data_IF_138079105275
#
_entry.id   IF_138079105275
#
_cell.length_a   1.000
_cell.length_b   1.000
_cell.length_c   1.000
_cell.angle_alpha   90.00
_cell.angle_beta   90.00
_cell.angle_gamma   90.00
#
_symmetry.space_group_name_H-M   'P 1'
#
loop_
_entity.id
_entity.type
_entity.pdbx_description
1 polymer ?
#
# COMPACT_ATOMS: atom_id res chain seq x y z
N UNK A 1 -15.04 -3.71 14.35
CA UNK A 1 -15.25 -3.88 12.47
C UNK A 1 -13.51 -3.54 12.25
N UNK A 2 -12.36 -4.80 12.30
CA UNK A 2 -11.34 -4.23 11.54
C UNK A 2 -11.24 -4.57 10.39
N UNK A 3 -11.35 -4.61 9.23
CA UNK A 3 -11.40 -5.02 7.80
C UNK A 3 -10.29 -6.11 8.20
N UNK A 4 -10.33 -7.27 7.52
CA UNK A 4 -9.65 -8.54 7.65
C UNK A 4 -8.51 -8.25 6.41
N UNK A 5 -7.30 -7.81 6.85
CA UNK A 5 -6.46 -7.75 5.53
C UNK A 5 -6.43 -9.03 4.51
N UNK A 6 -6.12 -9.15 3.61
CA UNK A 6 -5.70 -10.49 3.02
C UNK A 6 -5.21 -11.73 3.36
N UNK A 7 -4.37 -11.33 4.35
CA UNK A 7 -2.95 -11.78 5.54
C UNK A 7 -4.16 -12.79 6.29
N UNK A 8 -5.24 -11.90 7.32
CA UNK A 8 -5.67 -12.30 8.19
C UNK A 8 -6.81 -13.44 7.84
N UNK A 9 -7.22 -13.41 6.10
CA UNK A 9 -8.15 -14.35 5.80
C UNK A 9 -7.04 -15.80 5.42
N UNK A 10 -5.47 -15.81 5.08
CA UNK A 10 -4.64 -16.85 5.01
C UNK A 10 -4.60 -17.41 6.70
N UNK A 11 -4.40 -16.60 7.65
CA UNK A 11 -4.53 -17.18 9.33
C UNK A 11 -6.21 -17.69 9.43
N UNK A 12 -6.55 -17.62 8.78
CA UNK A 12 -8.18 -18.11 9.55
C UNK A 12 -8.10 -19.41 8.59
N UNK A 13 -7.63 -19.10 7.15
CA UNK A 13 -7.62 -21.00 6.48
C UNK A 13 -7.19 -22.26 8.08
N UNK A 14 -6.25 -21.57 7.65
CA UNK A 14 -5.38 -22.83 8.67
C UNK A 14 -5.74 -22.33 10.64
N UNK A 15 -7.43 -21.96 10.59
CA UNK A 15 -7.81 -21.77 11.88
C UNK A 15 -6.98 -23.69 12.99
N UNK A 16 -6.34 -23.57 14.14
CA UNK A 16 -6.01 -24.31 14.84
C UNK A 16 -4.82 -24.65 14.56
N UNK A 17 -3.95 -25.08 13.32
CA UNK A 17 -2.93 -25.26 12.58
C UNK A 17 -2.10 -24.14 13.06
N UNK A 18 -1.02 -24.40 13.33
CA UNK A 18 -0.08 -23.30 13.88
C UNK A 18 0.78 -23.30 12.88
N UNK A 19 1.21 -24.80 12.56
CA UNK A 19 2.42 -25.14 11.43
C UNK A 19 1.90 -24.30 10.13
N UNK A 20 0.72 -25.04 9.67
CA UNK A 20 0.10 -24.51 8.40
C UNK A 20 -0.30 -23.57 7.98
N UNK A 21 -0.31 -22.42 9.28
CA UNK A 21 -0.40 -21.17 9.23
C UNK A 21 0.72 -20.38 8.77
N UNK A 22 1.58 -20.59 9.69
CA UNK A 22 3.10 -19.92 9.34
C UNK A 22 3.47 -20.20 8.00
N UNK A 23 3.50 -21.75 7.23
CA UNK A 23 3.99 -22.12 6.18
C UNK A 23 2.71 -21.12 4.61
N UNK A 24 1.82 -21.21 4.82
CA UNK A 24 0.84 -20.47 4.22
C UNK A 24 1.10 -19.04 4.28
N UNK A 25 1.53 -18.45 5.49
CA UNK A 25 1.79 -17.26 5.10
C UNK A 25 3.44 -17.17 4.69
N UNK A 26 4.24 -17.88 4.97
CA UNK A 26 5.52 -17.75 3.79
C UNK A 26 5.06 -17.97 2.18
N UNK A 27 4.01 -18.73 1.80
CA UNK A 27 3.82 -18.56 0.26
C UNK A 27 2.97 -17.47 0.16
N UNK A 28 2.00 -16.99 1.08
CA UNK A 28 1.88 -14.71 0.66
C UNK A 28 2.58 -14.35 0.21
N UNK A 29 3.65 -14.65 1.12
CA UNK A 29 5.15 -13.04 1.08
C UNK A 29 5.82 -13.63 -0.06
N UNK A 30 5.93 -14.70 -0.70
CA UNK A 30 6.86 -15.12 -1.78
C UNK A 30 6.06 -14.87 -2.84
N UNK A 31 4.33 -14.88 -2.75
CA UNK A 31 3.35 -14.58 -4.13
C UNK A 31 3.11 -13.08 -4.55
N UNK A 32 3.76 -12.13 -2.66
CA UNK A 32 3.91 -10.66 -2.89
C UNK A 32 4.99 -10.51 -3.79
N UNK A 33 6.06 -11.28 -3.52
CA UNK A 33 7.85 -10.99 -3.91
C UNK A 33 7.75 -11.26 -5.34
N UNK A 34 7.58 -12.16 -5.67
CA UNK A 34 7.17 -12.73 -6.99
C UNK A 34 5.85 -11.69 -8.07
N UNK A 35 5.07 -11.56 -7.51
CA UNK A 35 4.05 -10.61 -8.65
C UNK A 35 4.84 -8.91 -8.37
N UNK A 36 5.64 -8.61 -7.17
CA UNK A 36 6.28 -7.31 -7.68
C UNK A 36 7.56 -7.41 -8.50
N UNK A 37 8.44 -8.60 -8.55
CA UNK A 37 9.14 -9.09 -9.52
C UNK A 37 8.59 -8.69 -11.07
N UNK A 38 7.80 -9.08 -11.31
CA UNK A 38 6.93 -9.23 -12.69
C UNK A 38 6.46 -7.81 -12.68
N UNK A 39 6.34 -7.06 -11.81
CA UNK A 39 5.50 -5.79 -11.82
C UNK A 39 6.69 -5.03 -12.37
N UNK A 40 7.97 -4.81 -11.40
CA UNK A 40 8.87 -3.60 -11.58
C UNK A 40 9.37 -4.40 -12.99
N UNK A 41 9.55 -5.41 -13.28
CA UNK A 41 10.30 -5.95 -14.77
C UNK A 41 9.33 -5.43 -16.08
N UNK A 42 8.23 -5.94 -15.94
CA UNK A 42 7.31 -5.13 -17.18
C UNK A 42 6.52 -3.72 -17.19
N UNK A 43 6.97 -3.20 -15.91
CA UNK A 43 5.78 -1.77 -15.70
C UNK A 43 7.03 -0.64 -17.19
N UNK A 44 8.33 -0.63 -16.55
CA UNK A 44 8.59 0.22 -17.58
C UNK A 44 8.90 -0.10 -19.25
N UNK A 45 8.62 -1.18 -19.07
CA UNK A 45 8.35 -1.60 -20.75
C UNK A 45 7.92 -1.13 -21.30
N UNK A 46 6.21 -0.53 -20.32
CA UNK A 46 5.36 0.10 -21.44
C UNK A 46 5.02 1.96 -21.07
N UNK A 47 6.56 1.85 -20.54
CA UNK A 47 6.23 3.76 -19.94
C UNK A 47 6.54 4.48 -21.26
N UNK A 48 7.38 3.79 -22.45
CA UNK A 48 7.96 4.43 -23.59
C UNK A 48 6.39 4.09 -25.00
N UNK A 49 5.29 3.94 -24.45
CA UNK A 49 4.20 3.66 -25.12
C UNK A 49 3.69 5.15 -25.35
N UNK A 50 2.96 5.17 -26.51
CA UNK A 50 1.73 6.35 -27.51
C UNK A 50 1.15 6.69 -25.75
N UNK A 51 0.74 5.70 -25.19
CA UNK A 51 -0.34 6.13 -23.86
C UNK A 51 0.45 6.61 -22.91
N UNK A 52 1.75 6.22 -22.71
CA UNK A 52 2.89 6.28 -21.58
C UNK A 52 2.25 5.67 -20.15
N UNK A 53 1.93 6.74 -18.83
CA UNK A 53 1.90 5.91 -17.43
C UNK A 53 0.20 5.23 -17.55
N UNK A 54 -0.35 5.69 -18.73
CA UNK A 54 -2.35 5.19 -18.89
C UNK A 54 -1.75 3.77 -19.31
N UNK A 55 -1.10 3.31 -19.94
CA UNK A 55 -0.53 1.65 -20.70
C UNK A 55 -0.18 0.66 -19.26
N UNK A 56 1.05 1.43 -18.42
CA UNK A 56 0.78 0.23 -17.13
C UNK A 56 -0.20 0.70 -15.95
N UNK A 57 -1.14 1.77 -15.79
CA UNK A 57 -2.25 1.23 -15.33
C UNK A 57 -3.23 0.48 -16.17
N UNK A 58 -3.00 0.03 -17.30
CA UNK A 58 -4.22 -0.57 -18.05
C UNK A 58 -3.74 -1.81 -17.94
N UNK A 59 -2.72 -2.09 -17.99
CA UNK A 59 -1.84 -3.68 -16.80
C UNK A 59 -2.38 -4.09 -15.83
N UNK A 60 -2.20 -3.18 -14.68
CA UNK A 60 -2.63 -2.96 -13.00
C UNK A 60 -4.06 -3.85 -13.26
N UNK A 61 -4.97 -2.77 -14.14
CA UNK A 61 -6.90 -3.02 -14.16
C UNK A 61 -6.97 -4.66 -14.60
N UNK A 62 -6.08 -4.91 -15.40
CA UNK A 62 -6.36 -5.81 -16.27
C UNK A 62 -5.59 -7.55 -15.05
N UNK A 63 -4.48 -7.17 -14.73
CA UNK A 63 -4.26 -7.75 -13.31
C UNK A 63 -5.24 -8.19 -12.03
N UNK A 64 -5.76 -6.90 -11.91
CA UNK A 64 -6.57 -6.77 -10.89
C UNK A 64 -7.84 -7.97 -11.63
N UNK A 65 -8.36 -7.21 -11.96
CA UNK A 65 -9.52 -7.95 -12.88
C UNK A 65 -9.37 -9.52 -13.25
N UNK A 66 -8.45 -9.86 -13.59
CA UNK A 66 -7.91 -11.43 -13.40
C UNK A 66 -7.78 -12.01 -11.67
N UNK A 67 -7.82 -11.32 -11.06
CA UNK A 67 -7.26 -11.70 -9.87
C UNK A 67 -8.50 -11.77 -8.62
N UNK A 68 -9.54 -10.89 -9.41
CA UNK A 68 -11.02 -11.08 -9.00
C UNK A 68 -11.44 -12.22 -9.99
N UNK A 69 -11.56 -12.43 -10.64
CA UNK A 69 -12.18 -13.73 -11.61
C UNK A 69 -11.33 -14.71 -11.12
N UNK A 70 -10.17 -14.97 -10.91
CA UNK A 70 -9.46 -15.90 -9.97
C UNK A 70 -10.58 -16.13 -8.76
N UNK A 71 -10.39 -15.39 -7.94
CA UNK A 71 -10.96 -15.69 -6.91
C UNK A 71 -12.28 -16.11 -6.93
N UNK A 72 -13.54 -15.24 -7.66
CA UNK A 72 -14.73 -15.52 -7.91
C UNK A 72 -14.54 -17.03 -8.25
N UNK A 73 -13.90 -17.38 -9.33
CA UNK A 73 -13.77 -18.71 -9.89
C UNK A 73 -13.62 -20.35 -8.78
N UNK A 74 -12.57 -19.72 -7.69
CA UNK A 74 -12.13 -20.38 -6.30
C UNK A 74 -13.13 -20.18 -5.26
N UNK A 75 -14.07 -19.32 -5.22
CA UNK A 75 -14.53 -19.15 -4.00
C UNK A 75 -15.19 -20.04 -3.08
N UNK A 76 -15.27 -21.44 -4.01
CA UNK A 76 -15.80 -22.45 -2.89
C UNK A 76 -14.67 -23.10 -2.05
N UNK A 77 -13.45 -23.01 -2.07
CA UNK A 77 -12.05 -23.13 -1.72
C UNK A 77 -12.75 -22.12 0.13
N UNK A 78 -12.75 -20.94 0.06
CA UNK A 78 -13.19 -19.86 0.89
C UNK A 78 -14.37 -20.46 2.18
N UNK A 79 -15.43 -21.44 1.74
CA UNK A 79 -16.65 -21.59 2.25
C UNK A 79 -16.66 -21.66 3.49
N UNK A 80 -15.59 -22.76 4.26
CA UNK A 80 -14.90 -23.15 5.85
C UNK A 80 -14.38 -22.12 6.11
N UNK A 81 -14.31 -20.82 5.78
CA UNK A 81 -13.68 -19.52 6.16
C UNK A 81 -14.30 -18.71 6.33
N UNK A 82 -15.71 -18.46 5.47
CA UNK A 82 -16.18 -16.77 5.17
C UNK A 82 -17.31 -17.13 6.66
N UNK A 83 -17.53 -15.75 6.71
CA UNK A 83 -18.34 -15.39 7.85
C UNK A 83 -19.88 -15.53 7.50
N UNK A 84 -20.61 -15.82 8.95
CA UNK A 84 -21.95 -16.05 8.12
C UNK A 84 -23.04 -14.49 7.80
N UNK A 85 -22.30 -14.00 8.53
CA UNK A 85 -22.59 -12.69 7.84
C UNK A 85 -22.33 -11.55 6.19
N UNK A 86 -20.91 -12.81 5.86
CA UNK A 86 -20.62 -12.72 4.36
C UNK A 86 -21.39 -13.64 3.24
N UNK A 87 -21.92 -14.37 3.91
CA UNK A 87 -22.94 -15.54 3.28
C UNK A 87 -24.49 -14.98 2.89
N UNK A 88 -24.64 -13.71 3.69
CA UNK A 88 -25.91 -13.27 3.48
C UNK A 88 -25.89 -12.35 2.40
N UNK A 89 -26.77 -11.95 1.54
CA UNK A 89 -26.32 -11.13 0.29
C UNK A 89 -26.84 -9.53 1.02
N UNK A 90 -25.96 -8.74 0.75
CA UNK A 90 -25.91 -7.32 1.20
C UNK A 90 -27.14 -6.45 1.00
N UNK A 91 -27.73 -6.32 1.79
CA UNK A 91 -29.21 -5.42 1.92
C UNK A 91 -29.03 -3.83 1.44
N UNK A 92 -29.74 -3.65 1.07
CA UNK A 92 -29.78 -2.09 0.64
C UNK A 92 -29.63 -1.03 1.25
N UNK A 93 -29.75 -1.32 2.77
CA UNK A 93 -29.66 -0.56 4.22
C UNK A 93 -28.20 -0.44 4.37
N UNK A 94 -27.07 -1.54 4.05
CA UNK A 94 -25.31 -1.68 4.05
C UNK A 94 -24.98 -1.15 2.64
N UNK A 95 -25.71 -1.51 1.43
CA UNK A 95 -25.19 -0.88 0.31
C UNK A 95 -25.47 0.57 0.01
N UNK A 96 -26.02 0.94 0.09
CA UNK A 96 -26.27 2.70 0.06
C UNK A 96 -25.10 3.46 0.49
N UNK A 97 -25.15 3.14 1.99
CA UNK A 97 -23.59 4.03 2.73
C UNK A 97 -22.62 3.66 1.84
N UNK A 98 -22.57 2.34 1.62
CA UNK A 98 -20.90 2.18 1.26
C UNK A 98 -20.88 2.73 0.14
N UNK A 99 -21.72 2.43 -1.11
CA UNK A 99 -21.93 3.33 -2.37
C UNK A 99 -21.54 4.82 -2.38
N UNK A 100 -22.50 5.16 -1.37
CA UNK A 100 -22.51 6.85 -1.36
C UNK A 100 -20.90 7.27 -0.36
N UNK A 101 -20.62 6.36 0.70
CA UNK A 101 -18.98 6.58 0.69
C UNK A 101 -18.03 6.63 -0.01
N UNK A 102 -17.96 5.77 -1.25
CA UNK A 102 -17.49 4.97 -1.97
C UNK A 102 -17.40 6.17 -3.22
N UNK A 103 -18.80 6.93 -3.75
CA UNK A 103 -18.95 7.77 -4.80
C UNK A 103 -18.81 9.17 -4.02
N UNK A 104 -18.73 9.42 -3.09
CA UNK A 104 -18.74 10.65 -2.26
C UNK A 104 -16.70 10.86 -1.83
N UNK A 105 -16.23 9.68 -1.55
CA UNK A 105 -14.76 9.66 -1.93
C UNK A 105 -13.87 10.20 -3.13
N UNK A 106 -14.88 9.64 -3.99
CA UNK A 106 -14.56 9.90 -5.93
C UNK A 106 -14.37 10.80 -5.89
N UNK A 107 -15.85 11.78 -5.71
CA UNK A 107 -15.97 13.19 -6.16
C UNK A 107 -14.94 13.97 -5.48
N UNK A 108 -14.95 13.78 -4.39
CA UNK A 108 -13.68 14.91 -3.62
C UNK A 108 -12.24 14.73 -3.92
N UNK A 109 -12.22 12.92 -4.25
CA UNK A 109 -10.51 13.18 -4.86
C UNK A 109 -10.64 13.74 -6.09
N UNK A 110 -11.69 13.14 -6.80
CA UNK A 110 -12.00 14.08 -8.30
C UNK A 110 -11.48 15.43 -8.52
N UNK A 111 -12.38 15.82 -7.44
CA UNK A 111 -12.65 17.30 -7.78
C UNK A 111 -11.31 17.89 -7.25
N UNK A 112 -10.37 17.46 -5.80
CA UNK A 112 -9.08 17.72 -5.59
C UNK A 112 -8.55 17.73 -6.52
N UNK A 113 -7.32 16.49 -7.45
CA UNK A 113 -7.46 16.29 -8.36
C UNK A 113 -7.56 17.29 -9.68
N UNK A 114 -8.66 17.83 -9.56
CA UNK A 114 -8.85 19.18 -11.00
C UNK A 114 -8.44 19.93 -10.54
N UNK A 115 -8.36 20.61 -9.06
CA UNK A 115 -8.04 22.09 -8.39
C UNK A 115 -6.89 21.30 -7.35
N UNK A 116 -5.62 21.41 -8.18
CA UNK A 116 -4.70 20.93 -7.21
C UNK A 116 -4.16 22.16 -6.45
N UNK A 117 -4.20 23.66 -6.62
CA UNK A 117 -3.93 24.44 -6.07
C UNK A 117 -5.12 24.76 -4.86
N UNK A 118 -6.18 24.80 -4.94
CA UNK A 118 -7.01 24.33 -3.66
C UNK A 118 -6.87 23.66 -2.76
N UNK A 119 -6.39 22.25 -2.96
CA UNK A 119 -6.29 21.09 -2.11
C UNK A 119 -4.61 21.33 -1.48
N UNK A 120 -3.60 21.89 -1.76
CA UNK A 120 -2.68 22.66 -1.51
C UNK A 120 -2.56 23.45 -0.39
N UNK A 121 -3.80 24.23 -0.15
CA UNK A 121 -4.33 25.21 1.03
C UNK A 121 -4.77 24.68 1.63
N UNK A 122 -6.37 23.65 1.26
CA UNK A 122 -6.92 23.15 2.48
C UNK A 122 -5.86 22.29 3.19
N UNK A 123 -5.29 21.62 2.80
CA UNK A 123 -4.32 20.18 3.57
C UNK A 123 -3.25 20.93 4.24
N UNK A 124 -2.72 22.03 3.58
CA UNK A 124 -1.44 22.82 4.07
C UNK A 124 -2.21 23.57 5.86
N UNK A 125 -3.27 24.38 5.21
CA UNK A 125 -4.32 24.58 6.31
C UNK A 125 -4.84 23.73 7.66
N UNK A 126 -4.97 22.57 7.10
CA UNK A 126 -5.52 21.30 8.23
C UNK A 126 -4.43 20.74 8.94
N UNK A 127 -3.14 20.78 8.34
CA UNK A 127 -1.77 20.21 8.65
C UNK A 127 -1.52 21.31 10.01
N UNK A 128 -1.24 22.26 8.98
CA UNK A 128 -1.04 23.35 9.87
C UNK A 128 -2.09 23.83 11.68
N UNK A 129 -3.28 23.66 11.23
CA UNK A 129 -4.20 23.95 11.98
C UNK A 129 -3.85 22.75 13.25
N UNK A 130 -4.29 21.34 12.63
CA UNK A 130 -3.87 20.47 13.44
C UNK A 130 -2.32 20.33 14.09
N UNK A 131 -1.24 21.10 13.97
CA UNK A 131 -0.02 20.67 14.56
C UNK A 131 -0.03 22.13 15.82
N UNK A 132 -0.73 23.03 15.46
CA UNK A 132 -0.95 24.60 16.22
C UNK A 132 -1.92 23.58 17.54
N UNK A 133 -3.01 23.04 17.16
CA UNK A 133 -3.57 22.26 18.18
C UNK A 133 -2.82 21.68 18.83
N UNK A 134 -2.48 20.78 18.22
CA UNK A 134 -1.02 19.87 18.98
C UNK A 134 -0.48 20.02 19.86
N UNK A 135 0.34 21.28 19.56
CA UNK A 135 1.53 22.08 20.11
C UNK A 135 0.62 23.32 20.98
N UNK A 136 -0.33 23.82 21.26
CA UNK A 136 -1.66 24.47 22.00
C UNK A 136 -1.70 23.66 23.17
N UNK A 137 -2.16 22.27 23.11
CA UNK A 137 -2.46 21.35 24.10
C UNK A 137 -1.15 20.80 24.82
N UNK A 138 -0.36 20.59 24.06
CA UNK A 138 0.54 20.44 24.95
C UNK A 138 1.32 21.36 25.74
N UNK A 139 1.53 22.21 25.05
CA UNK A 139 1.75 23.59 26.19
C UNK A 139 0.90 23.70 27.76
N UNK A 140 -0.30 23.45 27.57
CA UNK A 140 -1.53 23.48 28.11
C UNK A 140 -1.25 22.48 29.67
N UNK A 141 -0.61 21.06 29.30
CA UNK A 141 -0.39 20.50 29.94
C UNK A 141 0.33 20.44 31.13
N UNK A 142 0.55 19.79 32.09
CA UNK A 142 1.70 19.44 33.27
C UNK A 142 1.92 18.30 33.68
N UNK A 143 3.21 18.31 34.22
CA UNK A 143 3.57 16.81 34.78
C UNK A 143 3.66 16.25 33.88
N UNK A 144 3.38 14.43 34.66
CA UNK A 144 3.62 13.41 33.48
C UNK A 144 2.64 13.68 31.93
N UNK A 145 1.52 13.90 32.55
CA UNK A 145 1.14 14.13 30.92
C UNK A 145 1.67 14.88 29.63
N UNK A 146 2.07 16.14 29.92
CA UNK A 146 2.89 16.95 29.21
C UNK A 146 4.39 16.41 28.84
N UNK A 147 5.11 15.65 29.76
CA UNK A 147 6.03 14.51 29.36
C UNK A 147 5.80 13.77 28.35
N UNK A 148 4.63 13.10 28.70
CA UNK A 148 4.26 11.91 27.79
C UNK A 148 3.87 12.59 26.21
N UNK A 149 3.25 13.88 25.97
CA UNK A 149 2.90 14.25 24.93
C UNK A 149 4.23 14.33 23.95
N UNK A 150 5.31 15.22 24.80
CA UNK A 150 6.62 15.28 24.31
C UNK A 150 7.57 14.12 23.81
N UNK A 151 6.81 13.55 24.55
CA UNK A 151 7.69 11.56 24.18
C UNK A 151 7.12 11.41 22.64
N UNK A 152 5.89 11.20 22.74
CA UNK A 152 4.67 11.06 21.72
C UNK A 152 5.31 11.97 20.51
N UNK A 153 5.27 13.35 20.51
CA UNK A 153 5.59 14.27 19.20
C UNK A 153 7.53 14.08 18.63
N UNK A 154 8.34 13.93 19.79
CA UNK A 154 9.75 13.06 19.19
C UNK A 154 9.46 11.80 18.42
N UNK A 155 8.90 10.63 18.92
CA UNK A 155 8.23 9.70 17.81
C UNK A 155 7.77 10.19 16.91
N UNK A 156 6.63 10.75 16.82
CA UNK A 156 6.03 11.25 15.44
C UNK A 156 7.09 11.84 14.73
N UNK A 157 8.11 12.85 15.08
CA UNK A 157 9.17 13.40 14.36
C UNK A 157 10.10 12.69 13.71
N UNK A 158 10.55 11.44 14.55
CA UNK A 158 11.06 10.17 14.01
C UNK A 158 10.79 9.51 13.22
N UNK A 159 9.09 9.10 13.23
CA UNK A 159 8.80 8.03 12.19
C UNK A 159 8.47 9.24 10.96
N UNK A 160 8.13 10.71 10.49
CA UNK A 160 8.26 11.35 9.73
C UNK A 160 9.70 11.15 8.75
N UNK A 161 10.73 11.60 9.91
CA UNK A 161 12.08 11.59 8.97
C UNK A 161 12.27 9.86 8.33
N UNK A 162 11.89 8.84 8.66
CA UNK A 162 11.94 7.39 8.81
C UNK A 162 11.45 7.19 7.64
N UNK A 163 9.60 7.71 7.38
CA UNK A 163 9.24 7.92 6.34
C UNK A 163 9.38 8.55 5.37
N UNK A 164 9.89 9.64 5.26
CA UNK A 164 10.40 10.64 4.12
C UNK A 164 11.64 9.57 3.71
N UNK A 165 12.19 9.51 4.16
CA UNK A 165 13.53 8.70 3.52
C UNK A 165 13.37 7.42 2.96
N UNK A 166 12.45 6.33 3.65
CA UNK A 166 11.89 5.35 2.95
C UNK A 166 11.35 5.15 1.76
N UNK A 167 10.24 6.45 1.72
CA UNK A 167 9.63 6.98 0.49
C UNK A 167 10.75 7.69 -0.73
N UNK A 168 11.84 7.86 -0.63
CA UNK A 168 12.53 8.71 -1.18
C UNK A 168 13.46 7.60 -1.87
N UNK A 169 13.95 6.34 -0.98
CA UNK A 169 14.66 5.43 -1.05
C UNK A 169 14.43 5.14 -2.69
N UNK A 170 13.18 4.24 -3.24
CA UNK A 170 13.07 3.78 -4.50
C UNK A 170 13.48 5.12 -5.43
N UNK A 171 12.79 6.29 -5.10
CA UNK A 171 13.65 7.37 -6.41
C UNK A 171 15.23 7.87 -6.27
N UNK A 172 15.57 7.33 -5.26
CA UNK A 172 16.93 7.77 -5.27
C UNK A 172 17.73 7.01 -5.93
N UNK A 173 17.42 5.52 -5.68
CA UNK A 173 18.42 4.59 -6.34
C UNK A 173 17.66 4.30 -8.20
N UNK A 174 16.66 4.50 -8.72
CA UNK A 174 16.62 5.34 -10.14
C UNK A 174 17.41 6.07 -10.17
N UNK A 175 17.31 6.83 -9.96
CA UNK A 175 17.93 8.19 -10.16
C UNK A 175 19.86 8.03 -10.32
N UNK A 176 20.20 7.30 -8.61
CA UNK A 176 21.64 6.88 -8.86
C UNK A 176 21.89 6.00 -10.44
N UNK A 177 21.13 4.62 -10.48
CA UNK A 177 21.83 3.47 -11.43
C UNK A 177 21.38 4.36 -12.93
N UNK A 178 20.70 5.45 -12.67
CA UNK A 178 20.38 6.12 -14.13
C UNK A 178 21.43 6.96 -14.42
N UNK A 179 22.17 7.58 -13.69
CA UNK A 179 23.97 8.08 -13.75
C UNK A 179 24.63 7.84 -13.57
N UNK A 180 24.91 6.43 -13.27
CA UNK A 180 25.80 6.14 -12.45
C UNK A 180 26.34 4.57 -13.08
N UNK A 181 25.13 3.73 -13.50
CA UNK A 181 25.37 2.86 -13.56
C UNK A 181 25.82 2.32 -15.57
N UNK A 182 25.52 1.10 -16.11
CA UNK A 182 25.75 0.84 -16.95
C UNK A 182 24.36 -0.02 -17.10
N UNK A 183 23.70 0.24 -18.13
CA UNK A 183 22.14 -0.67 -18.37
C UNK A 183 22.63 -2.10 -19.19
N UNK A 184 23.48 -2.53 -19.75
CA UNK A 184 23.91 -3.90 -19.95
C UNK A 184 24.20 -4.74 -19.15
N UNK A 185 23.24 -5.73 -18.82
CA UNK A 185 23.69 -6.64 -17.88
C UNK A 185 23.40 -8.44 -18.63
N UNK A 186 24.55 -9.13 -19.23
CA UNK A 186 24.62 -10.13 -19.86
C UNK A 186 24.09 -9.86 -21.35
N UNK A 187 24.50 -8.94 -22.39
CA UNK A 187 24.06 -8.73 -23.31
C UNK A 187 22.51 -7.99 -23.04
N UNK A 188 21.98 -8.09 -21.77
CA UNK A 188 20.66 -7.34 -21.99
C UNK A 188 20.30 -5.80 -21.69
N UNK A 189 19.78 -4.72 -22.27
CA UNK A 189 19.13 -3.49 -21.84
C UNK A 189 18.52 -3.39 -21.03
N UNK A 190 18.77 -3.02 -19.27
CA UNK A 190 17.95 -3.08 -18.42
C UNK A 190 17.66 -1.31 -18.53
N UNK A 191 16.54 -0.95 -18.12
CA UNK A 191 15.74 0.50 -17.68
C UNK A 191 15.97 0.59 -16.59
N UNK A 192 16.72 2.03 -15.70
CA UNK A 192 17.00 1.74 -14.63
C UNK A 192 16.37 1.94 -13.66
N UNK A 193 14.96 1.52 -13.52
CA UNK A 193 14.13 1.20 -12.98
C UNK A 193 14.01 -0.23 -12.81
N UNK A 194 14.08 -1.32 -13.27
CA UNK A 194 14.43 -2.40 -13.54
C UNK A 194 15.38 -2.70 -12.50
N UNK A 195 16.37 -2.38 -12.06
CA UNK A 195 17.88 -2.58 -11.25
C UNK A 195 16.67 -2.72 -9.33
N UNK A 196 15.68 -2.34 -9.48
CA UNK A 196 15.11 -2.26 -8.26
C UNK A 196 14.71 -3.91 -7.97
N UNK A 197 15.00 -4.80 -9.23
CA UNK A 197 14.07 -5.99 -8.83
C UNK A 197 14.88 -6.48 -7.64
N UNK A 198 16.23 -6.22 -7.59
CA UNK A 198 17.21 -7.18 -6.58
C UNK A 198 16.44 -7.02 -5.33
N UNK A 199 15.16 -5.59 -4.64
CA UNK A 199 14.60 -5.69 -3.57
C UNK A 199 13.48 -6.55 -3.21
N UNK A 200 13.42 -7.06 -4.48
CA UNK A 200 12.04 -8.44 -4.25
C UNK A 200 12.98 -9.72 -4.56
N UNK A 201 13.96 -9.79 -5.02
CA UNK A 201 14.94 -11.09 -5.15
C UNK A 201 15.66 -11.56 -3.95
N UNK A 202 15.84 -10.56 -2.87
CA UNK A 202 16.35 -10.92 -1.37
C UNK A 202 15.14 -11.50 -0.56
N UNK A 203 14.51 -12.54 0.10
CA UNK A 203 14.03 -13.11 0.54
C UNK A 203 14.40 -13.03 1.88
N UNK A 204 15.70 -12.04 2.44
CA UNK A 204 16.21 -11.89 3.49
C UNK A 204 14.67 -10.60 4.89
N UNK A 205 14.78 -11.59 5.51
CA UNK A 205 14.79 -11.00 6.98
C UNK A 205 13.61 -9.69 6.77
N UNK A 206 12.32 -9.82 5.63
CA UNK A 206 11.17 -9.12 6.27
C UNK A 206 9.97 -10.01 7.79
N UNK A 207 10.72 -10.88 8.19
CA UNK A 207 9.86 -11.79 9.27
C UNK A 207 9.28 -11.64 10.24
N UNK A 208 10.45 -10.31 11.11
CA UNK A 208 10.12 -9.61 12.02
C UNK A 208 10.51 -8.11 12.14
N UNK A 209 9.52 -7.26 11.65
CA UNK A 209 9.13 -5.88 12.10
C UNK A 209 7.90 -5.90 11.40
N UNK A 210 7.12 -5.32 12.48
CA UNK A 210 5.66 -4.85 12.91
C UNK A 210 4.81 -5.91 12.76
#
# INVERSE_FOLDING_TARGET
>A
MVGSPSSALVSRIYKGDEVGSKSGMTYFYMAINVGSLIGIAVAPMFMNSQYGVMSVLAIVVLGKAAAALNFIAKRKIYDNVVDDLDKQPMTIARTLPVLAYLMGGYAIAYTAYLNPYISTYLIGLGCTAGILAFCIRTMLLTGADRTKQLVAAFLILVAIVFYVLYNQMATTMVMFTKNNTDFTILGLTLAPAQFQLINAGYPGYRLYAA
#
